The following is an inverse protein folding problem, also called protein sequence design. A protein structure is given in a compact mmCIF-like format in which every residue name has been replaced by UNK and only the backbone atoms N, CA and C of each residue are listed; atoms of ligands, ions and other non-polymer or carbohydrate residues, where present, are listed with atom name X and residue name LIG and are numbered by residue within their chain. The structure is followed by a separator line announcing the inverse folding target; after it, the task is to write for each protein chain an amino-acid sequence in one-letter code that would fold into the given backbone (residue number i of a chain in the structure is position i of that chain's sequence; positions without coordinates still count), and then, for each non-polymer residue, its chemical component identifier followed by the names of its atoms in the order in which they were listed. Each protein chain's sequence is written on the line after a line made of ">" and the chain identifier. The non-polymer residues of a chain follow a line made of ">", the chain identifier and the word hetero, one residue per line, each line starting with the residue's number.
data_IF_261674504666
#
_entry.id   IF_261674504666
#
_cell.length_a   1.000
_cell.length_b   1.000
_cell.length_c   1.000
_cell.angle_alpha   90.00
_cell.angle_beta   90.00
_cell.angle_gamma   90.00
#
_symmetry.space_group_name_H-M   'P 1'
#
loop_
_entity.id
_entity.type
_entity.pdbx_description
1 polymer ?
#
# COMPACT_ATOMS: atom_id res chain seq x y z
N UNK A 1 22.87 1.63 -9.75
CA UNK A 1 21.45 1.30 -10.27
C UNK A 1 21.20 0.37 -10.14
N UNK A 2 19.48 -0.01 -9.09
CA UNK A 2 18.85 -0.87 -9.37
C UNK A 2 18.53 -1.12 -11.38
N UNK A 3 18.69 -2.31 -11.54
CA UNK A 3 18.09 -2.61 -13.04
C UNK A 3 16.74 -1.30 -13.40
N UNK A 4 16.17 -0.87 -14.36
CA UNK A 4 14.88 -0.47 -15.26
C UNK A 4 13.90 -1.53 -14.84
N UNK A 5 12.49 -0.71 -14.40
CA UNK A 5 11.60 -2.03 -14.62
C UNK A 5 11.07 -2.21 -16.18
N UNK A 6 10.95 -4.08 -16.27
CA UNK A 6 10.97 -3.98 -17.67
C UNK A 6 9.05 -4.38 -17.95
N UNK A 7 8.51 -4.31 -17.27
CA UNK A 7 7.07 -4.76 -17.12
C UNK A 7 6.22 -3.55 -16.41
N UNK A 8 6.48 -2.23 -16.39
CA UNK A 8 5.72 -1.07 -15.87
C UNK A 8 4.39 -0.30 -16.73
N UNK A 9 3.52 -0.50 -16.17
CA UNK A 9 2.46 -0.20 -16.65
C UNK A 9 1.42 0.98 -15.84
N UNK A 10 0.56 1.94 -16.33
CA UNK A 10 -0.11 2.33 -15.36
C UNK A 10 0.36 3.26 -14.18
N UNK A 11 1.23 4.07 -14.44
CA UNK A 11 2.16 4.87 -13.51
C UNK A 11 2.77 5.85 -14.08
N UNK A 12 1.77 6.35 -15.33
CA UNK A 12 2.30 7.67 -16.43
C UNK A 12 2.26 8.73 -15.33
N UNK A 13 0.40 8.78 -14.58
CA UNK A 13 0.16 9.84 -13.91
C UNK A 13 1.15 10.42 -12.68
N UNK A 14 1.29 9.54 -12.02
CA UNK A 14 2.47 9.12 -10.74
C UNK A 14 3.57 9.97 -11.34
N UNK A 15 4.27 9.12 -12.06
CA UNK A 15 5.67 9.54 -12.77
C UNK A 15 5.53 11.14 -13.29
N UNK A 16 4.71 11.31 -14.07
CA UNK A 16 4.62 12.79 -14.29
C UNK A 16 4.20 13.84 -13.41
N UNK A 17 3.79 13.62 -12.42
CA UNK A 17 3.93 14.25 -11.36
C UNK A 17 5.29 15.07 -10.79
N UNK A 18 5.75 13.76 -10.38
CA UNK A 18 6.97 13.05 -9.69
C UNK A 18 8.29 14.44 -10.61
N UNK A 19 8.00 14.06 -11.82
CA UNK A 19 8.80 14.59 -12.82
C UNK A 19 8.38 16.26 -12.65
N UNK A 20 7.64 16.70 -12.75
CA UNK A 20 6.94 17.93 -12.49
C UNK A 20 7.67 18.73 -11.12
N UNK A 21 7.60 17.95 -10.19
CA UNK A 21 8.71 18.24 -8.82
C UNK A 21 9.95 18.75 -9.43
N UNK A 22 10.62 17.76 -10.15
CA UNK A 22 11.82 18.00 -10.59
C UNK A 22 12.23 18.94 -11.61
N UNK A 23 11.10 19.63 -12.04
CA UNK A 23 11.92 20.71 -13.24
C UNK A 23 11.27 21.89 -12.28
N UNK A 24 10.54 22.21 -11.01
CA UNK A 24 10.22 23.28 -10.11
C UNK A 24 11.74 23.32 -9.19
N UNK A 25 12.76 22.24 -9.09
CA UNK A 25 13.79 22.61 -8.31
C UNK A 25 14.28 21.41 -7.72
N UNK A 26 14.76 21.33 -6.34
CA UNK A 26 15.42 19.87 -5.77
C UNK A 26 14.55 19.46 -5.03
N UNK A 27 13.41 18.47 -5.57
CA UNK A 27 12.25 18.04 -4.62
C UNK A 27 12.72 17.25 -3.62
N UNK A 28 11.40 16.94 -1.93
CA UNK A 28 11.94 16.36 -1.48
C UNK A 28 10.54 15.29 -1.15
N UNK A 29 10.35 13.79 -2.16
CA UNK A 29 9.01 13.07 -2.18
C UNK A 29 9.12 11.76 -1.31
N UNK A 30 8.19 11.69 -0.84
CA UNK A 30 7.58 10.67 -0.73
C UNK A 30 6.25 9.74 -1.46
N UNK A 31 7.19 8.75 -1.92
CA UNK A 31 6.20 7.90 -2.77
C UNK A 31 5.95 6.37 -1.64
N UNK A 32 4.68 6.82 -1.04
CA UNK A 32 3.44 6.24 -0.36
C UNK A 32 2.64 5.45 -0.66
N UNK A 33 1.89 4.39 -0.07
CA UNK A 33 1.25 3.13 -0.68
C UNK A 33 1.20 2.18 0.14
N UNK A 34 0.37 0.67 0.20
CA UNK A 34 -0.07 -0.21 1.12
C UNK A 34 1.24 -1.51 0.21
N UNK A 35 1.77 -2.35 1.05
CA UNK A 35 2.74 -3.10 0.21
C UNK A 35 2.17 -3.71 -1.18
N UNK A 36 3.62 -3.77 -1.98
CA UNK A 36 2.94 -4.77 -3.29
C UNK A 36 2.53 -3.99 -4.08
N UNK A 37 2.30 -2.02 -3.95
CA UNK A 37 1.33 -1.14 -5.00
C UNK A 37 3.04 -0.59 -5.92
N UNK A 38 3.50 -1.71 -5.97
CA UNK A 38 5.08 -0.54 -7.10
C UNK A 38 5.41 0.81 -6.57
N UNK A 39 5.72 0.96 -5.96
CA UNK A 39 6.08 1.75 -5.02
C UNK A 39 8.00 2.17 -5.43
N UNK A 40 8.82 1.00 -5.40
CA UNK A 40 9.94 0.96 -5.01
C UNK A 40 10.05 0.72 -7.22
N UNK A 41 9.04 0.40 -7.97
CA UNK A 41 9.04 0.10 -9.46
C UNK A 41 9.37 1.47 -9.89
N UNK A 42 8.02 2.21 -9.37
CA UNK A 42 7.98 3.87 -9.56
C UNK A 42 9.03 4.40 -9.66
N UNK A 43 9.93 4.25 -8.17
CA UNK A 43 11.11 4.84 -7.96
C UNK A 43 12.45 4.65 -8.66
N UNK A 44 11.99 3.34 -9.25
CA UNK A 44 13.50 2.90 -10.15
C UNK A 44 12.87 3.69 -11.86
N UNK A 45 11.70 3.35 -12.16
CA UNK A 45 11.06 4.53 -13.38
C UNK A 45 11.73 5.97 -13.08
N UNK A 46 12.01 6.93 -11.96
CA UNK A 46 12.14 7.95 -12.01
C UNK A 46 13.81 8.09 -12.14
N UNK A 47 14.39 7.35 -11.37
CA UNK A 47 16.05 7.42 -11.36
C UNK A 47 16.13 7.00 -12.94
N UNK A 48 15.56 6.59 -13.59
CA UNK A 48 16.05 5.88 -15.00
C UNK A 48 15.60 6.99 -16.34
N UNK A 49 14.52 7.73 -15.52
CA UNK A 49 13.81 8.65 -16.23
C UNK A 49 15.11 9.60 -17.13
N UNK A 50 14.75 9.81 -18.48
CA UNK A 50 15.82 10.60 -19.31
C UNK A 50 15.78 12.17 -18.50
N UNK A 51 15.28 13.15 -18.27
CA UNK A 51 15.24 13.53 -17.49
C UNK A 51 16.20 14.11 -16.00
N UNK A 52 15.62 13.01 -15.74
CA UNK A 52 17.08 12.90 -14.46
C UNK A 52 17.64 12.57 -14.32
N UNK A 53 18.53 10.97 -15.64
CA UNK A 53 19.74 11.44 -15.67
C UNK A 53 20.40 12.35 -16.68
N UNK A 54 19.84 13.32 -17.09
CA UNK A 54 20.22 14.39 -17.72
C UNK A 54 20.21 15.50 -16.80
N UNK A 55 19.68 15.55 -15.97
CA UNK A 55 19.94 16.32 -14.20
C UNK A 55 21.10 16.43 -13.82
N UNK A 56 20.80 14.77 -13.07
CA UNK A 56 21.80 14.51 -12.03
C UNK A 56 23.15 13.48 -12.75
N UNK A 57 22.98 13.30 -13.85
CA UNK A 57 24.38 12.60 -14.39
C UNK A 57 24.51 10.87 -13.98
N UNK A 58 25.49 11.00 -13.34
CA UNK A 58 26.39 10.05 -12.52
C UNK A 58 25.85 9.71 -11.21
N UNK A 59 25.02 11.33 -10.57
CA UNK A 59 24.96 11.57 -8.97
C UNK A 59 23.36 11.33 -8.31
N UNK A 60 23.28 9.93 -9.15
CA UNK A 60 22.03 9.19 -9.00
C UNK A 60 22.68 7.78 -7.89
N UNK A 61 21.38 7.97 -6.87
CA UNK A 61 21.77 6.44 -5.42
C UNK A 61 20.53 6.54 -4.94
N UNK A 62 20.70 5.07 -5.18
CA UNK A 62 19.56 3.97 -4.85
C UNK A 62 19.95 3.58 -4.09
N UNK A 63 19.79 3.55 -2.46
CA UNK A 63 19.90 3.01 -1.08
C UNK A 63 18.56 2.05 -0.63
N UNK A 64 18.93 1.14 -0.74
CA UNK A 64 18.07 -0.08 -0.14
C UNK A 64 17.94 -0.15 1.33
N UNK A 65 17.38 0.34 2.20
CA UNK A 65 17.53 0.31 3.54
C UNK A 65 17.02 -1.31 4.76
N UNK A 66 16.78 -1.75 3.80
CA UNK A 66 16.01 -3.15 4.18
C UNK A 66 17.65 -3.90 5.27
N UNK A 67 18.56 -3.53 5.22
CA UNK A 67 19.82 -3.97 5.94
C UNK A 67 20.50 -3.18 7.40
N UNK A 68 19.96 -1.88 7.60
CA UNK A 68 19.79 -0.69 8.56
C UNK A 68 19.02 -1.22 9.67
N UNK A 69 19.17 -0.99 10.75
CA UNK A 69 18.65 -0.84 11.79
C UNK A 69 18.81 0.34 12.57
N UNK A 70 19.99 0.96 12.60
CA UNK A 70 20.38 2.80 13.26
C UNK A 70 20.64 3.77 12.26
N UNK A 71 20.48 5.06 13.16
CA UNK A 71 21.05 6.31 11.92
C UNK A 71 22.86 6.11 11.38
N UNK A 72 23.36 5.42 12.38
CA UNK A 72 24.78 5.06 11.37
C UNK A 72 25.01 3.99 10.65
N UNK A 73 24.70 2.95 10.44
CA UNK A 73 24.16 1.88 9.69
C UNK A 73 23.75 2.38 8.57
N UNK A 74 22.54 3.24 9.13
CA UNK A 74 22.02 4.11 7.25
C UNK A 74 23.08 4.77 6.55
N UNK A 75 23.35 5.76 7.33
CA UNK A 75 24.95 6.56 6.94
C UNK A 75 25.64 5.99 6.47
N UNK A 76 25.90 4.94 7.05
CA UNK A 76 27.06 3.36 6.36
C UNK A 76 26.45 3.15 5.05
N UNK A 77 25.40 2.43 5.30
CA UNK A 77 24.42 2.50 3.40
C UNK A 77 24.58 3.23 2.45
N UNK A 78 24.69 4.65 2.76
CA UNK A 78 24.34 5.76 2.01
C UNK A 78 25.84 5.97 1.42
N UNK A 79 26.89 5.97 2.37
CA UNK A 79 28.35 6.28 2.41
C UNK A 79 29.17 5.16 1.16
N UNK A 80 28.52 4.00 1.50
CA UNK A 80 29.10 2.55 0.70
C UNK A 80 28.35 2.98 -0.81
N UNK A 81 27.38 3.78 -1.51
CA UNK A 81 27.26 3.91 -2.41
C UNK A 81 27.39 4.88 -2.95
N UNK A 82 28.01 5.95 -1.78
CA UNK A 82 28.64 7.28 -2.53
C UNK A 82 30.34 6.62 -2.59
N UNK A 83 30.59 5.76 -2.59
CA UNK A 83 31.95 5.31 -2.26
C UNK A 83 32.92 5.56 -1.65
N UNK A 84 32.42 6.04 -0.35
CA UNK A 84 33.32 6.98 0.96
C UNK A 84 34.18 5.78 1.78
N UNK A 85 34.82 6.22 2.19
CA UNK A 85 35.60 5.61 3.22
C UNK A 85 35.00 5.14 4.70
N UNK A 86 35.21 4.03 5.48
CA UNK A 86 34.89 4.04 6.46
C UNK A 86 35.38 5.21 7.44
N UNK A 87 34.48 5.59 8.30
CA UNK A 87 35.00 6.55 9.21
C UNK A 87 34.34 6.60 10.61
N UNK A 88 35.17 6.85 11.35
CA UNK A 88 34.18 6.92 12.96
C UNK A 88 33.01 7.93 13.20
N UNK A 89 32.78 9.12 11.71
CA UNK A 89 31.59 9.88 12.13
C UNK A 89 30.92 10.04 10.76
N UNK A 90 30.87 8.56 10.01
CA UNK A 90 30.18 8.51 8.58
C UNK A 90 28.81 9.33 8.18
N UNK A 91 27.94 9.80 9.16
CA UNK A 91 27.13 10.77 9.15
C UNK A 91 27.41 11.99 8.26
N UNK A 92 28.80 12.11 9.46
CA UNK A 92 28.80 14.17 9.02
C UNK A 92 29.87 13.99 7.27
N UNK A 93 30.52 12.97 7.43
CA UNK A 93 31.47 12.65 6.24
C UNK A 93 30.27 12.12 5.10
N UNK A 94 29.10 11.56 4.91
CA UNK A 94 28.54 11.62 4.01
C UNK A 94 27.42 13.50 3.92
N UNK A 95 26.85 13.55 4.51
CA UNK A 95 26.36 15.27 4.70
C UNK A 95 27.35 16.28 3.72
N UNK A 96 28.94 15.80 4.65
CA UNK A 96 29.87 17.09 3.64
C UNK A 96 29.76 16.69 2.47
N UNK A 97 29.98 15.24 1.98
CA UNK A 97 30.35 14.89 0.80
C UNK A 97 28.74 15.53 -0.53
N UNK A 98 27.76 15.45 0.35
CA UNK A 98 26.77 15.51 -0.72
C UNK A 98 26.36 17.38 -0.47
N UNK A 99 26.79 17.87 0.25
CA UNK A 99 26.64 19.31 0.57
C UNK A 99 27.75 20.29 -0.40
N UNK A 100 28.90 19.05 -0.72
CA UNK A 100 29.84 19.83 -1.37
C UNK A 100 29.93 19.33 -2.79
N UNK A 101 29.35 18.44 -2.85
CA UNK A 101 29.42 17.58 -4.12
C UNK A 101 28.35 18.42 -5.36
N UNK A 102 28.18 17.84 -6.41
CA UNK A 102 27.54 18.25 -7.34
C UNK A 102 26.12 18.06 -7.14
N UNK A 103 24.90 18.60 -7.65
CA UNK A 103 23.31 18.30 -7.87
C UNK A 103 23.19 17.03 -7.64
N UNK A 104 22.35 16.26 -6.81
CA UNK A 104 22.98 14.83 -6.78
C UNK A 104 21.29 14.54 -6.42
N UNK A 105 20.13 13.01 -6.91
CA UNK A 105 19.70 12.09 -6.06
C UNK A 105 19.73 11.11 -5.37
N UNK A 106 19.39 11.28 -4.28
CA UNK A 106 19.07 9.90 -3.12
C UNK A 106 17.84 9.56 -3.27
N UNK A 107 17.57 8.43 -3.60
CA UNK A 107 16.57 7.42 -3.31
C UNK A 107 17.10 6.59 -2.50
N UNK A 108 16.13 6.69 -1.25
CA UNK A 108 16.10 5.68 0.13
C UNK A 108 14.92 4.56 -0.38
N UNK A 109 14.78 3.55 -0.43
CA UNK A 109 13.72 2.27 -0.25
C UNK A 109 13.89 2.00 0.47
N UNK A 110 12.42 1.18 0.87
CA UNK A 110 12.14 0.73 2.39
C UNK A 110 11.91 1.43 3.39
N UNK A 111 12.40 2.64 3.47
CA UNK A 111 12.95 3.46 4.42
C UNK A 111 11.81 3.30 5.82
N UNK A 112 10.70 2.77 6.00
CA UNK A 112 9.95 1.78 7.02
C UNK A 112 10.57 1.05 7.98
N UNK A 113 11.53 0.32 7.38
CA UNK A 113 12.42 -0.71 8.05
C UNK A 113 12.86 0.08 9.28
N UNK A 114 13.34 1.37 8.51
CA UNK A 114 13.92 2.41 10.05
C UNK A 114 13.43 3.17 10.51
N UNK A 115 12.04 3.31 10.26
CA UNK A 115 11.32 4.68 10.82
C UNK A 115 10.38 4.47 11.30
N UNK A 116 9.85 3.06 10.79
CA UNK A 116 8.88 2.28 11.90
C UNK A 116 8.89 2.04 13.12
N UNK A 117 9.86 1.27 13.63
CA UNK A 117 10.46 1.36 15.16
C UNK A 117 10.90 2.69 16.17
N UNK A 118 9.48 2.43 16.87
CA UNK A 118 9.50 4.13 17.82
C UNK A 118 11.03 4.22 18.45
N UNK A 119 11.94 3.57 18.43
CA UNK A 119 13.43 3.80 19.23
C UNK A 119 13.87 4.57 18.45
N UNK A 120 14.38 4.18 17.01
CA UNK A 120 14.62 4.60 16.26
C UNK A 120 14.18 6.15 15.08
N UNK A 121 12.58 6.06 15.22
CA UNK A 121 11.82 6.90 14.34
C UNK A 121 12.44 8.54 14.12
N UNK A 122 13.00 8.67 15.81
CA UNK A 122 13.07 10.10 15.79
C UNK A 122 14.72 10.46 15.35
N UNK A 123 15.43 9.94 15.59
CA UNK A 123 16.77 9.78 14.86
C UNK A 123 16.53 9.61 13.56
N UNK A 124 15.92 8.74 12.92
CA UNK A 124 15.49 8.86 11.60
C UNK A 124 15.21 10.21 10.69
N UNK A 125 14.01 10.50 11.46
CA UNK A 125 13.12 12.11 11.07
C UNK A 125 14.67 13.24 10.93
N UNK A 126 15.52 12.59 12.44
CA UNK A 126 16.06 14.18 12.20
C UNK A 126 17.52 13.89 11.12
N UNK A 127 17.69 12.77 10.67
CA UNK A 127 18.83 12.79 9.64
C UNK A 127 18.35 13.00 8.42
N UNK A 128 16.95 12.52 8.03
CA UNK A 128 16.08 13.14 6.42
C UNK A 128 16.28 14.89 7.11
N UNK A 129 16.17 15.35 8.09
CA UNK A 129 16.24 16.95 8.27
C UNK A 129 17.57 17.23 8.02
N UNK A 130 18.38 16.99 8.69
CA UNK A 130 20.12 17.05 7.96
C UNK A 130 20.41 16.98 6.65
N UNK A 131 19.90 15.65 5.81
CA UNK A 131 20.07 15.55 4.33
C UNK A 131 19.09 16.82 3.91
N UNK A 132 18.22 16.99 4.28
CA UNK A 132 16.58 17.98 3.48
C UNK A 132 17.46 19.37 3.78
N UNK A 133 18.02 19.86 4.34
CA UNK A 133 18.38 21.32 4.24
C UNK A 133 19.88 21.32 3.35
N UNK A 134 20.19 20.29 2.60
CA UNK A 134 21.61 20.13 1.45
C UNK A 134 20.12 20.59 0.01
N UNK A 135 20.42 22.27 -0.04
CA UNK A 135 20.11 22.57 -1.48
C UNK A 135 20.03 21.99 -2.89
N UNK A 136 21.26 21.28 -2.82
CA UNK A 136 21.39 20.41 -3.74
C UNK A 136 21.20 18.74 -4.10
N UNK A 137 20.56 18.15 -3.17
CA UNK A 137 19.91 17.30 -2.79
C UNK A 137 18.15 16.70 -3.02
N UNK A 138 18.29 16.34 -4.08
CA UNK A 138 17.05 16.11 -4.59
C UNK A 138 16.43 14.86 -3.13
N UNK A 139 15.76 14.22 -2.72
CA UNK A 139 15.92 12.95 -2.12
C UNK A 139 13.97 12.89 -2.26
N UNK A 140 14.25 11.15 -2.71
CA UNK A 140 13.13 10.59 -2.83
C UNK A 140 13.27 9.36 -2.01
N UNK A 141 11.76 8.96 -1.16
CA UNK A 141 12.01 7.80 0.05
C UNK A 141 10.68 7.29 -0.86
N UNK A 142 10.61 5.83 -0.58
CA UNK A 142 9.63 4.87 -0.48
C UNK A 142 9.41 4.42 0.97
N UNK A 143 7.68 4.33 1.04
CA UNK A 143 7.92 3.64 2.27
C UNK A 143 6.28 2.93 2.22
N UNK A 144 6.30 2.52 3.29
CA UNK A 144 4.35 1.50 3.37
C UNK A 144 3.69 2.19 3.97
N UNK A 145 2.42 2.47 4.14
CA UNK A 145 1.52 3.25 4.72
C UNK A 145 0.75 4.66 3.92
N UNK A 146 0.28 5.62 4.47
CA UNK A 146 0.02 7.05 4.25
C UNK A 146 0.96 8.06 5.03
N UNK A 147 1.42 7.61 5.91
CA UNK A 147 2.29 8.48 6.55
C UNK A 147 3.46 9.43 6.45
N UNK A 148 4.03 10.52 6.26
CA UNK A 148 5.55 10.37 5.88
C UNK A 148 6.65 10.91 7.13
N UNK A 149 7.64 10.76 7.12
CA UNK A 149 8.70 11.15 8.07
C UNK A 149 8.19 12.63 8.58
N UNK A 150 8.07 13.02 9.78
CA UNK A 150 7.98 14.49 10.48
C UNK A 150 9.50 15.04 10.41
N UNK A 151 9.66 16.27 10.49
CA UNK A 151 10.58 17.10 10.16
C UNK A 151 11.39 17.29 9.28
N UNK A 152 10.74 17.13 8.10
CA UNK A 152 11.22 16.97 6.70
C UNK A 152 9.98 18.30 6.09
N UNK A 153 10.59 19.29 5.50
CA UNK A 153 9.26 19.89 4.46
C UNK A 153 9.24 19.69 2.89
N UNK A 154 8.00 18.07 3.19
CA UNK A 154 7.87 17.72 1.82
C UNK A 154 7.59 18.65 0.53
N UNK A 155 7.66 18.17 -0.38
CA UNK A 155 7.82 19.29 -1.47
C UNK A 155 5.80 18.89 -2.04
N UNK A 156 5.60 20.04 -2.45
CA UNK A 156 4.33 20.17 -2.77
C UNK A 156 4.03 20.60 -3.85
N UNK A 157 2.68 19.99 -4.54
CA UNK A 157 1.38 18.92 -4.05
C UNK A 157 2.30 17.58 -3.38
N UNK A 158 1.47 17.13 -2.24
CA UNK A 158 2.14 16.16 -2.18
C UNK A 158 1.50 14.52 -2.92
N UNK A 159 1.94 13.91 -3.62
CA UNK A 159 1.95 12.55 -3.79
C UNK A 159 0.93 11.84 -3.16
N UNK A 160 -0.13 11.75 -3.82
CA UNK A 160 -0.64 10.96 -2.89
C UNK A 160 -0.22 8.99 -2.58
N UNK A 161 -0.57 8.37 -1.94
CA UNK A 161 -0.23 6.75 -1.29
C UNK A 161 -1.23 6.21 -2.49
N UNK A 162 -0.24 5.42 -3.43
CA UNK A 162 -0.24 4.90 -5.13
C UNK A 162 -1.32 4.11 -4.81
N UNK A 163 -2.40 4.37 -5.59
CA UNK A 163 -3.57 3.33 -5.73
C UNK A 163 -3.48 2.00 -6.68
N UNK A 164 -4.15 1.12 -6.20
CA UNK A 164 -4.21 -0.18 -7.39
C UNK A 164 -4.26 0.48 -8.40
N UNK A 165 -3.54 -0.75 -9.51
CA UNK A 165 -3.60 -0.05 -11.02
C UNK A 165 -4.90 0.20 -11.93
N UNK A 166 -5.20 1.29 -12.60
CA UNK A 166 -6.59 0.96 -13.58
C UNK A 166 -6.68 -0.29 -14.51
N UNK A 167 -7.90 -0.85 -14.44
CA UNK A 167 -7.89 -2.08 -14.70
C UNK A 167 -7.40 -2.64 -16.50
N UNK A 168 -7.48 -1.25 -17.10
CA UNK A 168 -6.38 -1.15 -18.35
C UNK A 168 -5.20 -1.66 -17.95
N UNK A 169 -4.29 -0.96 -17.33
CA UNK A 169 -3.16 -1.31 -16.97
C UNK A 169 -2.84 -2.54 -16.48
N UNK A 170 -3.92 -3.06 -15.55
CA UNK A 170 -3.53 -4.66 -14.91
C UNK A 170 -4.00 -5.49 -15.85
N UNK A 171 -4.78 -5.05 -16.62
CA UNK A 171 -4.65 -6.03 -17.92
C UNK A 171 -3.58 -6.38 -18.91
N UNK A 172 -2.78 -4.99 -19.10
CA UNK A 172 -1.49 -5.11 -19.71
C UNK A 172 -0.60 -5.63 -18.85
N UNK A 173 -0.68 -5.65 -17.95
CA UNK A 173 0.55 -5.99 -17.18
C UNK A 173 0.60 -7.74 -17.10
N UNK A 174 -0.47 -7.92 -16.82
CA UNK A 174 -1.03 -9.61 -16.97
C UNK A 174 -0.56 -10.09 -18.54
N UNK A 175 -1.21 -9.47 -19.12
CA UNK A 175 -0.96 -10.04 -20.60
C UNK A 175 0.82 -10.26 -20.93
N UNK A 176 1.18 -8.99 -20.46
CA UNK A 176 2.67 -8.84 -20.56
C UNK A 176 3.57 -10.34 -20.18
N UNK A 177 3.20 -10.48 -18.83
CA UNK A 177 3.59 -11.38 -17.87
C UNK A 177 3.06 -12.85 -18.05
N UNK A 178 2.00 -13.26 -18.43
CA UNK A 178 1.26 -14.72 -18.87
C UNK A 178 0.81 -15.05 -20.48
N UNK A 179 1.66 -13.93 -21.20
CA UNK A 179 1.33 -14.11 -22.39
C UNK A 179 -0.18 -14.29 -22.74
N UNK A 180 -0.73 -13.68 -23.97
CA UNK A 180 -2.29 -13.52 -24.49
C UNK A 180 -2.84 -14.75 -24.85
N UNK A 181 -2.84 -15.65 -24.28
CA UNK A 181 -3.35 -17.14 -24.32
C UNK A 181 -4.77 -17.63 -23.51
N UNK A 182 -5.26 -16.57 -23.35
CA UNK A 182 -6.67 -16.49 -22.19
C UNK A 182 -7.62 -15.74 -23.03
N UNK A 183 -8.84 -15.94 -22.64
CA UNK A 183 -10.06 -14.90 -22.90
C UNK A 183 -10.00 -13.90 -22.02
N UNK A 184 -10.30 -12.71 -22.40
CA UNK A 184 -10.42 -11.04 -21.56
C UNK A 184 -11.19 -11.41 -20.21
N UNK A 185 -12.15 -12.20 -20.72
CA UNK A 185 -13.25 -12.90 -19.54
C UNK A 185 -12.62 -13.66 -18.64
N UNK A 186 -11.76 -14.42 -18.41
CA UNK A 186 -11.01 -15.24 -18.08
C UNK A 186 -9.84 -14.70 -17.18
N UNK A 187 -9.25 -13.58 -17.74
CA UNK A 187 -8.29 -12.53 -17.35
C UNK A 187 -8.69 -11.47 -16.14
N UNK A 188 -10.10 -11.19 -16.61
CA UNK A 188 -10.86 -10.17 -15.85
C UNK A 188 -10.84 -10.85 -14.52
N UNK A 189 -11.76 -12.23 -14.48
CA UNK A 189 -11.79 -12.85 -13.21
C UNK A 189 -10.51 -13.43 -12.32
N UNK A 190 -9.37 -13.37 -12.77
CA UNK A 190 -8.41 -13.57 -11.85
C UNK A 190 -7.96 -11.97 -11.88
N UNK A 191 -7.99 -11.11 -12.61
CA UNK A 191 -7.75 -9.84 -11.73
C UNK A 191 -8.69 -9.57 -10.84
N UNK A 192 -9.75 -9.66 -10.83
CA UNK A 192 -10.85 -9.52 -9.68
C UNK A 192 -10.18 -10.22 -8.39
N UNK A 193 -9.58 -11.42 -8.25
CA UNK A 193 -9.02 -11.41 -7.12
C UNK A 193 -7.99 -10.65 -6.29
N UNK A 194 -7.82 -10.05 -7.08
CA UNK A 194 -5.82 -9.00 -6.31
C UNK A 194 -6.86 -7.22 -6.57
N UNK A 195 -7.31 -7.31 -6.66
CA UNK A 195 -7.90 -5.76 -6.50
C UNK A 195 -6.89 -5.11 -7.54
N UNK A 196 -6.59 -5.37 -8.65
CA UNK A 196 -5.64 -4.71 -9.35
C UNK A 196 -4.01 -4.33 -8.62
N UNK A 197 -3.84 -4.86 -7.56
CA UNK A 197 -2.69 -5.08 -6.79
C UNK A 197 -1.54 -5.45 -7.48
N UNK A 198 -0.35 -4.22 -8.29
CA UNK A 198 0.65 -4.69 -8.74
C UNK A 198 1.53 -6.34 -8.22
N UNK A 199 1.52 -6.49 -7.22
CA UNK A 199 2.30 -7.65 -6.90
C UNK A 199 1.47 -8.75 -6.98
N UNK A 200 -0.02 -8.67 -6.46
CA UNK A 200 -0.56 -9.71 -6.57
C UNK A 200 -1.05 -10.33 -7.95
N UNK A 201 -0.89 -9.09 -9.09
CA UNK A 201 -1.05 -10.02 -10.72
C UNK A 201 -0.19 -10.27 -10.86
N UNK A 202 1.18 -9.64 -10.66
CA UNK A 202 2.39 -10.68 -10.93
C UNK A 202 2.91 -12.05 -10.65
N UNK A 203 2.22 -12.65 -9.43
CA UNK A 203 2.00 -13.46 -8.64
C UNK A 203 0.92 -14.56 -10.03
N UNK A 204 0.24 -14.44 -9.66
CA UNK A 204 -0.78 -14.77 -10.03
C UNK A 204 -0.48 -14.86 -12.28
N UNK A 205 -0.05 -13.70 -12.36
CA UNK A 205 0.44 -13.88 -13.91
C UNK A 205 1.51 -15.19 -13.99
N UNK A 206 2.44 -15.29 -13.27
CA UNK A 206 3.43 -15.80 -13.69
C UNK A 206 2.78 -17.52 -13.36
N UNK A 207 1.65 -17.58 -12.35
CA UNK A 207 1.00 -19.03 -11.88
C UNK A 207 0.39 -19.29 -13.30
N UNK A 208 -0.76 -18.29 -13.95
CA UNK A 208 -1.28 -18.54 -15.08
C UNK A 208 -0.74 -18.60 -16.32
N UNK A 209 1.14 -18.41 -16.37
CA UNK A 209 1.60 -18.91 -17.49
C UNK A 209 1.73 -20.40 -17.49
N UNK A 210 1.97 -20.69 -16.61
CA UNK A 210 1.69 -22.38 -16.18
C UNK A 210 0.99 -23.40 -16.15
N UNK A 211 0.08 -22.96 -15.18
CA UNK A 211 -1.15 -23.48 -15.11
C UNK A 211 -2.51 -23.00 -16.04
N UNK A 212 -2.74 -22.03 -16.45
CA UNK A 212 -3.86 -21.67 -16.83
C UNK A 212 -4.70 -20.80 -16.01
N UNK A 213 -5.69 -20.05 -16.54
CA UNK A 213 -6.86 -19.12 -15.72
C UNK A 213 -7.78 -20.47 -15.09
N UNK A 214 -8.40 -21.14 -15.75
CA UNK A 214 -9.03 -22.09 -14.92
C UNK A 214 -8.96 -22.72 -14.15
N UNK A 215 -7.42 -22.96 -13.47
CA UNK A 215 -7.16 -24.18 -12.92
C UNK A 215 -6.84 -23.02 -11.55
N UNK A 216 -6.19 -21.81 -11.41
CA UNK A 216 -5.77 -21.13 -10.75
C UNK A 216 -7.14 -20.23 -10.21
N UNK A 217 -7.74 -20.13 -10.74
CA UNK A 217 -9.40 -19.96 -10.29
C UNK A 217 -10.12 -20.64 -9.35
N UNK A 218 -9.86 -22.26 -9.63
CA UNK A 218 -10.38 -23.30 -8.64
C UNK A 218 -9.53 -23.67 -7.45
N UNK A 219 -8.18 -22.92 -7.62
CA UNK A 219 -6.96 -23.39 -6.36
C UNK A 219 -7.25 -22.23 -5.69
N UNK A 220 -7.68 -20.76 -6.31
CA UNK A 220 -7.79 -19.60 -5.42
C UNK A 220 -8.92 -19.76 -4.54
N UNK A 221 -10.01 -20.29 -4.50
CA UNK A 221 -11.17 -20.69 -3.92
C UNK A 221 -11.19 -21.45 -2.50
N UNK A 222 -9.42 -22.29 -2.59
CA UNK A 222 -9.09 -23.19 -1.42
C UNK A 222 -8.09 -22.41 -0.91
N UNK A 223 -7.05 -22.26 -1.64
CA UNK A 223 -5.64 -21.61 -0.94
C UNK A 223 -5.31 -19.96 -0.51
N UNK A 224 -6.78 -19.33 -1.60
CA UNK A 224 -6.65 -18.01 -1.12
C UNK A 224 -5.24 -17.06 -1.35
N UNK A 225 -4.92 -16.45 -0.40
CA UNK A 225 -3.44 -15.69 -0.53
C UNK A 225 -2.18 -16.56 -0.39
N UNK A 226 -2.47 -17.97 0.18
CA UNK A 226 -1.35 -18.90 0.30
C UNK A 226 -0.82 -19.39 -1.40
N UNK A 227 -1.78 -19.18 -2.12
CA UNK A 227 -1.18 -19.62 -3.61
C UNK A 227 -0.45 -18.80 -4.44
N UNK A 228 -0.50 -17.41 -3.20
CA UNK A 228 0.89 -16.13 -4.23
C UNK A 228 1.34 -15.63 -3.06
N UNK A 229 1.96 -16.78 -1.74
CA UNK A 229 2.75 -16.36 -0.87
C UNK A 229 3.80 -17.50 -0.61
N UNK A 230 4.41 -18.72 -1.71
CA UNK A 230 5.01 -19.43 -1.40
C UNK A 230 6.55 -19.05 -1.74
N UNK A 231 6.74 -17.82 -2.19
CA UNK A 231 8.14 -16.62 -2.46
C UNK A 231 8.71 -17.05 -0.74
N UNK A 232 10.08 -16.97 -1.28
CA UNK A 232 11.39 -17.22 0.14
C UNK A 232 11.23 -15.68 0.06
N UNK A 233 11.23 -14.55 -0.29
CA UNK A 233 11.69 -12.96 -0.34
C UNK A 233 10.35 -12.33 -0.40
N UNK A 234 10.55 -11.39 0.58
CA UNK A 234 9.63 -10.50 1.04
C UNK A 234 8.96 -9.52 0.09
N UNK A 235 9.94 -9.51 -1.27
CA UNK A 235 9.27 -9.26 -2.59
C UNK A 235 8.16 -9.43 -3.25
N UNK A 236 8.13 -11.07 -3.37
CA UNK A 236 7.88 -12.09 -4.18
C UNK A 236 6.60 -12.40 -2.98
N UNK A 237 6.26 -11.95 -1.48
CA UNK A 237 5.62 -12.87 -0.47
C UNK A 237 4.57 -11.91 -0.26
N UNK A 238 3.42 -12.13 -0.78
CA UNK A 238 2.11 -10.93 -0.33
C UNK A 238 1.74 -11.11 0.95
N UNK A 239 1.55 -12.50 1.87
CA UNK A 239 1.33 -12.68 2.98
C UNK A 239 2.51 -11.87 4.62
N UNK A 240 3.95 -12.29 4.11
CA UNK A 240 4.76 -11.63 4.47
C UNK A 240 4.54 -10.30 4.72
N UNK A 241 4.18 -9.55 3.53
CA UNK A 241 3.91 -8.11 3.34
C UNK A 241 2.81 -7.53 4.15
N UNK A 242 1.65 -8.19 4.45
CA UNK A 242 0.92 -8.16 5.10
C UNK A 242 0.78 -8.09 6.75
N UNK A 243 1.72 -9.38 7.26
CA UNK A 243 2.01 -9.53 8.03
C UNK A 243 2.93 -8.66 8.91
N UNK A 244 4.24 -7.70 8.40
CA UNK A 244 4.44 -6.78 8.55
C UNK A 244 4.25 -5.87 8.45
N UNK A 245 2.87 -5.29 8.02
CA UNK A 245 1.75 -4.20 8.27
C UNK A 245 1.51 -4.58 9.36
N UNK A 246 0.66 -5.79 9.58
CA UNK A 246 -0.09 -5.90 11.09
C UNK A 246 0.58 -6.07 11.80
N UNK A 247 1.99 -6.21 11.90
CA UNK A 247 3.01 -5.95 13.31
C UNK A 247 3.20 -4.33 13.56
N UNK A 248 3.24 -3.55 12.63
CA UNK A 248 3.68 -2.40 13.13
C UNK A 248 3.64 -2.01 14.13
N UNK A 249 4.52 -1.11 14.47
CA UNK A 249 3.95 -0.06 15.79
C UNK A 249 2.81 0.75 15.99
N UNK A 250 2.58 1.15 14.94
CA UNK A 250 1.22 2.04 14.59
C UNK A 250 -0.33 1.38 14.70
N UNK A 251 -0.17 -0.54 14.22
CA UNK A 251 -1.40 -0.90 14.64
C UNK A 251 -0.96 -1.41 16.34
N UNK A 252 -0.02 -1.94 16.74
CA UNK A 252 0.24 -2.26 17.86
C UNK A 252 -0.43 -1.39 19.10
N UNK A 253 0.23 -0.36 19.01
CA UNK A 253 -0.39 1.04 19.45
C UNK A 253 -2.10 1.34 19.50
N UNK A 254 -2.74 0.60 18.81
CA UNK A 254 -4.29 0.20 18.47
C UNK A 254 -4.76 -0.94 18.22
N UNK A 255 -4.38 -2.21 19.57
CA UNK A 255 -4.66 -3.65 18.78
C UNK A 255 -6.28 -3.71 18.38
N UNK A 256 -7.31 -2.73 18.93
CA UNK A 256 -8.41 -3.49 18.32
C UNK A 256 -8.38 -2.67 16.49
N UNK A 257 -7.78 -2.56 16.45
CA UNK A 257 -7.41 -2.07 14.69
C UNK A 257 -7.86 -3.08 14.35
N UNK A 258 -6.91 -4.35 14.53
CA UNK A 258 -6.77 -5.58 13.79
C UNK A 258 -8.10 -6.04 13.77
N UNK A 259 -9.28 -5.99 14.95
CA UNK A 259 -10.66 -6.56 15.32
C UNK A 259 -11.58 -5.82 13.60
N UNK A 260 -11.26 -4.64 14.01
CA UNK A 260 -11.89 -3.67 13.07
C UNK A 260 -11.35 -4.07 11.75
N UNK A 261 -10.17 -4.03 11.47
CA UNK A 261 -10.03 -4.86 9.59
C UNK A 261 -10.24 -6.42 9.42
N UNK A 262 -10.70 -6.88 10.36
CA UNK A 262 -10.64 -8.32 10.58
C UNK A 262 -12.59 -8.21 10.20
N UNK A 263 -13.18 -7.19 10.70
CA UNK A 263 -14.53 -7.01 10.13
C UNK A 263 -14.88 -6.39 9.05
N UNK A 264 -14.00 -5.52 8.52
CA UNK A 264 -14.21 -4.76 7.32
C UNK A 264 -13.91 -6.10 6.31
N UNK A 265 -13.04 -7.15 6.81
CA UNK A 265 -12.19 -8.06 5.56
C UNK A 265 -13.75 -8.90 5.49
N UNK A 266 -14.59 -9.25 6.09
CA UNK A 266 -15.88 -9.48 5.83
C UNK A 266 -17.07 -8.99 4.39
N UNK A 267 -15.94 -7.46 4.30
CA UNK A 267 -17.54 -6.49 3.81
C UNK A 267 -16.85 -6.06 2.44
N UNK A 268 -16.82 -6.18 1.71
CA UNK A 268 -16.47 -6.37 -0.29
C UNK A 268 -16.79 -5.02 -0.43
N UNK A 269 -18.21 -4.24 -0.12
CA UNK A 269 -18.26 -3.09 -0.68
C UNK A 269 -17.86 -1.83 0.79
N UNK A 270 -17.17 -2.28 2.17
CA UNK A 270 -16.73 -1.82 2.82
C UNK A 270 -17.73 -0.56 4.20
N UNK A 271 -17.42 0.08 4.74
CA UNK A 271 -18.35 1.20 5.66
C UNK A 271 -18.31 2.49 5.38
N UNK A 272 -19.08 3.08 5.95
CA UNK A 272 -19.07 4.84 6.02
C UNK A 272 -18.97 5.47 7.41
N UNK A 273 -18.42 6.28 7.45
CA UNK A 273 -18.06 7.23 8.30
C UNK A 273 -19.44 7.10 9.66
N UNK A 274 -20.32 7.25 8.65
CA UNK A 274 -21.91 6.58 9.22
C UNK A 274 -22.24 5.85 10.04
N UNK A 275 -22.32 4.24 8.85
CA UNK A 275 -21.91 3.28 9.25
C UNK A 275 -21.00 2.86 10.39
N UNK A 276 -20.06 3.16 10.05
CA UNK A 276 -18.94 2.61 11.60
C UNK A 276 -19.56 3.12 12.97
N UNK A 277 -19.64 4.45 12.68
CA UNK A 277 -20.88 4.61 14.62
C UNK A 277 -21.67 3.95 14.93
N UNK A 278 -23.15 3.90 13.92
CA UNK A 278 -24.04 3.27 14.46
C UNK A 278 -24.13 1.74 14.57
N UNK A 279 -23.31 1.14 13.51
CA UNK A 279 -23.26 -0.50 14.27
C UNK A 279 -23.03 -0.68 15.77
N UNK A 280 -21.91 -0.12 16.01
CA UNK A 280 -22.09 -0.26 17.72
C UNK A 280 -20.80 -1.31 17.86
N UNK A 281 -20.10 -1.53 17.08
CA UNK A 281 -18.89 -2.57 17.41
C UNK A 281 -18.32 -2.60 18.31
N UNK A 282 -17.93 -4.00 19.03
CA UNK A 282 -16.97 -3.63 20.47
C UNK A 282 -15.86 -3.07 20.25
N UNK A 283 -15.67 -2.02 19.91
CA UNK A 283 -14.42 -1.15 19.37
C UNK A 283 -14.61 0.26 20.65
N UNK A 284 -13.13 0.43 21.40
CA UNK A 284 -13.70 1.23 22.17
C UNK A 284 -13.30 2.71 21.60
N UNK A 285 -12.27 2.71 20.58
CA UNK A 285 -12.05 3.80 19.51
C UNK A 285 -11.51 3.35 18.50
N UNK A 286 -13.30 3.55 17.41
CA UNK A 286 -13.37 3.30 16.41
C UNK A 286 -12.71 3.98 15.48
N UNK A 287 -12.93 5.43 15.45
CA UNK A 287 -12.25 6.37 14.68
C UNK A 287 -10.30 5.90 14.87
N UNK A 288 -9.99 6.08 15.81
CA UNK A 288 -8.37 5.92 16.58
C UNK A 288 -8.08 4.34 15.30
N UNK A 289 -8.97 3.30 15.16
CA UNK A 289 -8.55 2.11 14.74
C UNK A 289 -8.66 2.45 13.26
N UNK A 290 -9.80 3.10 13.03
CA UNK A 290 -9.95 3.30 11.22
C UNK A 290 -8.54 4.11 11.16
N UNK A 291 -8.40 4.98 11.63
CA UNK A 291 -6.89 6.13 11.31
C UNK A 291 -5.98 5.46 11.49
N UNK A 292 -5.36 4.28 12.14
CA UNK A 292 -4.59 3.49 12.22
C UNK A 292 -4.23 2.75 10.68
N UNK A 293 -5.21 1.80 10.69
CA UNK A 293 -5.57 1.13 9.05
C UNK A 293 -5.48 2.52 8.24
N UNK A 294 -5.87 3.76 8.55
CA UNK A 294 -5.48 3.98 6.80
C UNK A 294 -3.68 4.51 6.71
N UNK A 295 -2.93 4.84 8.08
CA UNK A 295 -1.88 5.02 8.13
C UNK A 295 -1.08 4.04 7.48
N UNK A 296 -1.02 2.87 7.94
CA UNK A 296 -1.04 1.75 7.28
C UNK A 296 -1.36 1.28 6.23
N UNK A 297 -1.74 2.15 5.10
CA UNK A 297 -2.57 1.47 3.97
C UNK A 297 -3.23 -0.15 4.12
N UNK A 298 -3.49 -0.22 5.12
CA UNK A 298 -4.30 -1.67 5.58
C UNK A 298 -5.53 -1.95 4.91
N UNK A 299 -6.20 -0.81 5.24
CA UNK A 299 -7.41 -0.01 4.28
C UNK A 299 -7.25 1.10 3.70
N UNK A 300 -8.17 1.28 2.90
CA UNK A 300 -8.17 2.61 1.98
C UNK A 300 -9.75 3.60 2.27
N UNK A 301 -9.82 5.18 1.91
CA UNK A 301 -11.13 5.41 1.42
C UNK A 301 -11.55 5.00 -0.65
N UNK A 302 -12.35 4.98 -0.49
CA UNK A 302 -12.76 4.75 -2.01
C UNK A 302 -13.01 6.64 -1.92
N UNK A 303 -13.99 7.01 -3.06
CA UNK A 303 -14.34 7.94 -3.67
C UNK A 303 -15.83 8.57 -2.69
N UNK A 304 -16.57 6.84 -2.91
CA UNK A 304 -17.70 7.73 -1.77
C UNK A 304 -17.59 7.68 -0.72
N UNK A 305 -16.12 7.81 0.35
CA UNK A 305 -15.80 7.76 1.55
C UNK A 305 -15.80 6.34 2.37
N UNK A 306 -16.01 5.39 1.58
CA UNK A 306 -16.22 3.86 1.99
C UNK A 306 -14.96 3.27 2.86
N UNK A 307 -14.62 3.01 4.16
CA UNK A 307 -13.16 2.48 4.22
C UNK A 307 -13.60 0.68 3.68
N UNK A 308 -12.81 0.66 2.92
CA UNK A 308 -12.60 -0.71 2.26
C UNK A 308 -10.95 -1.05 2.65
N UNK A 309 -10.69 -2.81 2.15
CA UNK A 309 -10.09 -3.27 2.46
C UNK A 309 -9.95 -4.44 1.26
N UNK A 310 -8.61 -4.68 0.82
CA UNK A 310 -7.97 -4.87 -1.02
C UNK A 310 -8.37 -6.39 -0.66
N UNK A 311 -8.99 -6.86 -1.91
CA UNK A 311 -9.15 -8.34 -2.03
C UNK A 311 -7.95 -9.56 -1.38
N UNK A 312 -6.95 -9.51 -1.20
CA UNK A 312 -6.20 -9.79 -0.99
C UNK A 312 -6.04 -9.94 0.77
N UNK A 313 -5.73 -9.14 1.26
CA UNK A 313 -5.57 -8.47 2.77
C UNK A 313 -7.15 -9.39 3.10
N UNK A 314 -8.01 -8.92 2.69
CA UNK A 314 -9.30 -9.70 3.09
C UNK A 314 -9.29 -10.90 3.32
N UNK A 315 -8.91 -11.73 2.27
CA UNK A 315 -8.67 -13.02 2.41
C UNK A 315 -7.75 -13.48 3.11
N UNK A 316 -6.60 -12.82 3.71
CA UNK A 316 -5.52 -13.33 4.53
C UNK A 316 -6.17 -13.03 5.84
N UNK A 317 -6.93 -12.01 6.21
CA UNK A 317 -7.26 -11.98 7.48
C UNK A 317 -8.55 -13.09 7.76
N UNK A 318 -9.36 -13.40 6.63
CA UNK A 318 -10.31 -13.89 6.87
C UNK A 318 -9.86 -15.35 7.12
N UNK A 319 -8.68 -15.75 6.56
CA UNK A 319 -8.25 -17.12 6.51
C UNK A 319 -7.43 -17.25 8.54
N UNK A 320 -6.74 -16.11 8.66
CA UNK A 320 -5.70 -16.37 9.99
C UNK A 320 -6.46 -15.38 11.40
N UNK A 321 -7.27 -14.48 10.84
CA UNK A 321 -7.78 -13.54 11.73
C UNK A 321 -9.34 -13.04 11.60
N UNK A 322 -10.41 -14.21 11.53
CA UNK A 322 -11.95 -14.27 11.69
C UNK A 322 -11.76 -13.52 12.40
N UNK A 323 -13.25 -13.15 12.58
CA UNK A 323 -14.15 -12.13 13.73
C UNK A 323 -14.57 -13.25 13.95
N UNK A 324 -14.61 -13.00 15.63
CA UNK A 324 -15.16 -13.85 16.34
C UNK A 324 -17.16 -13.56 16.37
N UNK A 325 -18.10 -14.59 16.82
CA UNK A 325 -19.37 -14.08 16.26
C UNK A 325 -19.70 -12.87 17.49
N UNK A 326 -19.38 -12.69 18.59
CA UNK A 326 -19.72 -11.34 19.31
C UNK A 326 -19.38 -10.21 18.96
N UNK A 327 -17.99 -10.47 17.81
CA UNK A 327 -17.80 -9.01 16.85
C UNK A 327 -18.55 -8.60 15.99
N UNK A 328 -19.15 -9.83 15.37
CA UNK A 328 -20.28 -9.95 14.33
C UNK A 328 -21.98 -9.38 14.59
N UNK A 329 -22.39 -9.68 15.40
CA UNK A 329 -23.83 -9.89 16.18
C UNK A 329 -23.85 -8.16 15.83
N UNK A 330 -23.53 -7.10 16.09
CA UNK A 330 -23.59 -6.27 16.01
C UNK A 330 -23.77 -5.74 14.09
N UNK A 331 -22.80 -5.98 13.75
CA UNK A 331 -22.94 -5.94 11.91
C UNK A 331 -24.47 -6.39 11.39
N UNK A 332 -24.80 -7.79 12.13
CA UNK A 332 -25.76 -8.72 11.64
C UNK A 332 -27.02 -7.37 12.18
N UNK A 333 -26.97 -6.87 13.11
CA UNK A 333 -28.09 -6.27 13.63
C UNK A 333 -28.41 -5.16 12.88
N UNK A 334 -27.03 -4.60 12.83
CA UNK A 334 -27.18 -3.25 11.71
C UNK A 334 -27.92 -3.55 10.04
N UNK A 335 -27.48 -4.59 9.24
CA UNK A 335 -27.67 -4.90 8.26
C UNK A 335 -29.35 -5.28 8.67
N UNK A 336 -29.19 -6.08 9.33
CA UNK A 336 -31.19 -6.35 9.95
C UNK A 336 -32.20 -5.92 9.86
N UNK A 337 -31.74 -4.38 10.73
CA UNK A 337 -32.38 -2.67 11.23
C UNK A 337 -32.59 -2.59 9.63
N UNK A 338 -31.73 -2.44 9.04
CA UNK A 338 -31.62 -1.76 7.33
C UNK A 338 -32.75 -2.48 6.71
N UNK A 339 -32.72 -3.70 7.16
CA UNK A 339 -33.80 -4.94 5.60
C UNK A 339 -35.24 -4.16 6.58
N UNK A 340 -35.34 -4.26 7.92
CA UNK A 340 -36.51 -3.42 8.12
C UNK A 340 -36.94 -2.33 8.06
N UNK A 341 -36.44 -1.62 7.93
CA UNK A 341 -36.09 0.12 7.57
C UNK A 341 -37.03 0.10 6.32
N UNK A 342 -36.53 -0.61 5.46
CA UNK A 342 -37.07 -0.74 3.76
C UNK A 342 -38.60 -1.33 4.10
N UNK A 343 -38.85 -1.93 4.51
CA UNK A 343 -39.99 -3.07 5.04
C UNK A 343 -40.85 -2.33 5.29
N UNK A 344 -40.90 -1.81 6.49
CA UNK A 344 -41.68 -0.39 7.05
C UNK A 344 -41.45 0.91 6.03
N UNK A 345 -40.73 1.36 5.14
CA UNK A 345 -40.83 2.48 4.68
C UNK A 345 -41.65 1.83 2.99
N UNK A 346 -41.51 0.83 2.31
CA UNK A 346 -42.07 0.38 1.49
C UNK A 346 -43.26 1.07 0.87
N UNK A 347 -43.40 1.59 -0.41
CA UNK A 347 -44.57 2.49 -0.97
C UNK A 347 -44.54 4.08 -0.17
N UNK A 348 -43.54 4.65 -0.15
CA UNK A 348 -43.77 5.62 0.55
C UNK A 348 -42.67 6.10 -0.26
N UNK A 349 -42.61 7.84 0.06
CA UNK A 349 -41.50 8.76 -0.78
C UNK A 349 -40.18 8.34 0.31
N UNK A 350 -40.31 8.13 1.88
CA UNK A 350 -39.01 8.05 2.45
C UNK A 350 -38.40 6.38 2.20
N UNK A 351 -39.01 5.52 1.15
CA UNK A 351 -38.51 4.51 1.32
C UNK A 351 -37.57 4.20 0.25
N UNK A 352 -36.99 5.50 -0.45
CA UNK A 352 -35.96 5.20 -1.49
C UNK A 352 -34.79 5.37 -0.27
N UNK A 353 -34.51 5.55 1.20
CA UNK A 353 -33.27 6.60 1.23
C UNK A 353 -32.88 4.73 1.81
N UNK A 354 -33.53 3.81 2.38
CA UNK A 354 -33.10 2.22 2.68
C UNK A 354 -32.86 1.88 1.70
N UNK A 355 -33.37 2.01 0.47
CA UNK A 355 -32.91 1.23 -1.34
C UNK A 355 -31.70 1.77 -1.35
N UNK A 356 -31.20 2.96 -1.02
CA UNK A 356 -30.25 3.59 -1.38
C UNK A 356 -28.69 2.84 -0.67
N UNK A 357 -29.01 2.84 0.77
CA UNK A 357 -28.10 1.91 1.19
C UNK A 357 -28.21 0.70 1.51
N UNK A 358 -29.12 0.01 1.18
CA UNK A 358 -29.15 -1.21 1.12
C UNK A 358 -28.48 -2.03 -0.28
N UNK A 359 -28.53 -1.18 -1.56
CA UNK A 359 -27.91 -0.97 -2.96
C UNK A 359 -25.86 -0.87 -2.70
N UNK A 360 -25.70 0.15 -1.89
CA UNK A 360 -24.51 0.28 -1.52
C UNK A 360 -23.87 -0.11 -0.09
N UNK A 361 -24.98 -1.43 0.14
CA UNK A 361 -24.46 -2.38 0.82
C UNK A 361 -24.48 -4.38 0.20
N UNK A 362 -25.10 -4.25 -1.02
CA UNK A 362 -25.08 -5.55 -1.30
C UNK A 362 -24.57 -6.40 -1.55
N UNK A 363 -23.43 -6.25 -1.60
CA UNK A 363 -22.43 -7.19 -1.62
C UNK A 363 -21.87 -7.46 -0.44
N UNK A 364 -22.06 -6.49 0.17
CA UNK A 364 -21.65 -7.02 1.69
C UNK A 364 -22.95 -7.78 2.83
N UNK A 365 -24.18 -7.75 2.48
CA UNK A 365 -25.16 -8.48 2.77
C UNK A 365 -25.05 -9.91 2.09
N UNK A 366 -24.47 -9.79 0.75
CA UNK A 366 -24.75 -11.34 0.25
C UNK A 366 -23.38 -12.14 1.11
N UNK A 367 -22.37 -11.36 0.85
CA UNK A 367 -21.20 -12.27 1.43
C UNK A 367 -21.18 -12.38 2.68
N UNK A 368 -21.80 -11.72 4.18
CA UNK A 368 -22.23 -11.60 5.41
C UNK A 368 -23.13 -13.66 5.51
N UNK A 369 -23.95 -13.30 4.55
CA UNK A 369 -25.52 -14.49 4.22
C UNK A 369 -24.70 -15.82 4.05
N UNK A 370 -23.75 -15.61 3.06
CA UNK A 370 -23.01 -16.83 2.71
C UNK A 370 -21.92 -17.35 4.13
N UNK A 371 -21.12 -16.42 4.32
CA UNK A 371 -20.47 -17.07 5.11
C UNK A 371 -21.40 -17.52 7.07
N UNK A 372 -22.40 -16.94 6.63
CA UNK A 372 -23.41 -17.33 8.15
C UNK A 372 -24.26 -18.83 7.80
N UNK A 373 -24.02 -19.31 6.78
CA UNK A 373 -24.65 -20.68 6.15
C UNK A 373 -23.22 -21.72 6.68
#
# INVERSE_FOLDING_TARGET
>A
LPAEPKIFHGRDLELADILKLFRQGTPRIAILGAGGMGKTSLAQAVVHHEEITTKYHGNRFFVTCDTASSKPELAGLIGAHLGLKPAKDLTRVVLRYLSGGPPSLLILDNLETMWEPVQSRNEIEEFLSLLTDINSLALVITMRGAERPSKVQWTRPFLLPLPPLAQDAARKMFIDMADNKHSPEEVDQVLGLTDNMPLSISLLAHLVDVEGCPKILSRWEIEKTSLISEGYDRRSNLELSISLSLSSPRIASMPQSQDLLALLSMLPDGLSDVELKQTQFPIQDILGCKAALLRTALAYSNDHKHLKVLVPIREYMGRLFAPTDQMIQPLLKHFHELLESYTATAGTRSGTVPIDRITSNYTNIYNILQTSL
#
